data_IF_458062938160
#
_entry.id   IF_458062938160
#
_cell.length_a   1.000
_cell.length_b   1.000
_cell.length_c   1.000
_cell.angle_alpha   90.00
_cell.angle_beta   90.00
_cell.angle_gamma   90.00
#
_symmetry.space_group_name_H-M   'P 1'
#
loop_
_entity.id
_entity.type
_entity.pdbx_description
1 polymer ?
#
# COMPACT_ATOMS: atom_id res chain seq x y z
N UNK A 1 7.39 23.88 7.77
CA UNK A 1 7.81 23.09 7.11
C UNK A 1 8.67 21.91 7.74
N UNK A 2 8.71 20.42 6.95
CA UNK A 2 9.18 19.45 7.96
C UNK A 2 10.31 19.40 7.69
N UNK A 3 11.05 19.40 8.50
CA UNK A 3 12.59 19.36 8.62
C UNK A 3 12.71 17.40 8.93
N UNK A 4 13.17 16.89 7.24
CA UNK A 4 13.02 16.05 7.46
C UNK A 4 14.61 15.14 8.48
N UNK A 5 16.06 16.16 8.46
CA UNK A 5 16.74 15.88 8.96
C UNK A 5 16.92 15.80 10.26
N UNK A 6 15.99 15.78 10.78
CA UNK A 6 15.90 15.75 12.45
C UNK A 6 14.88 13.90 12.55
N UNK A 7 15.14 13.14 11.70
CA UNK A 7 14.22 11.85 11.92
C UNK A 7 15.96 10.84 11.42
N UNK A 8 15.63 10.05 12.37
CA UNK A 8 16.41 8.84 12.87
C UNK A 8 16.64 7.80 11.69
N UNK A 9 15.16 7.55 10.87
CA UNK A 9 14.41 6.43 10.57
C UNK A 9 13.29 7.38 9.83
N UNK A 10 13.32 6.76 8.33
CA UNK A 10 12.18 7.06 7.68
C UNK A 10 11.01 5.88 7.17
N UNK A 11 10.53 5.77 6.84
CA UNK A 11 9.82 4.64 6.65
C UNK A 11 9.01 4.89 5.71
N UNK A 12 8.39 4.07 4.54
CA UNK A 12 7.14 4.25 3.75
C UNK A 12 6.37 3.17 3.37
N UNK A 13 5.35 3.40 3.25
CA UNK A 13 4.19 1.91 2.66
C UNK A 13 4.55 2.42 1.36
N UNK A 14 4.10 1.36 0.63
CA UNK A 14 4.24 1.07 -0.50
C UNK A 14 3.13 1.66 -1.64
N UNK A 15 1.84 0.73 -1.65
CA UNK A 15 0.91 0.95 -2.39
C UNK A 15 -0.31 2.62 -1.50
N UNK A 16 -0.40 3.55 -3.23
CA UNK A 16 -0.85 4.52 -2.70
C UNK A 16 0.08 6.05 -2.08
N UNK A 17 1.61 5.40 -1.89
CA UNK A 17 2.66 5.74 -1.34
C UNK A 17 3.65 5.99 -2.42
N UNK A 18 3.81 4.66 -2.77
CA UNK A 18 5.08 4.81 -3.64
C UNK A 18 4.92 4.67 -5.25
N UNK A 19 3.87 3.20 -5.02
CA UNK A 19 2.99 2.70 -6.22
C UNK A 19 1.57 3.87 -6.14
N UNK A 20 1.18 4.01 -7.88
CA UNK A 20 0.04 4.21 -7.89
C UNK A 20 -0.90 3.16 -8.34
N UNK A 21 -1.05 2.17 -7.45
CA UNK A 21 -1.73 0.89 -7.59
C UNK A 21 -3.13 0.65 -7.07
N UNK A 22 -3.67 1.82 -5.97
CA UNK A 22 -4.90 1.61 -6.10
C UNK A 22 -6.15 1.21 -6.83
N UNK A 23 -6.00 1.92 -7.99
CA UNK A 23 -7.12 1.98 -9.07
C UNK A 23 -6.87 0.60 -10.13
N UNK A 24 -5.62 0.24 -9.52
CA UNK A 24 -5.01 -0.79 -11.16
C UNK A 24 -5.69 -2.22 -9.68
N UNK A 25 -5.84 -2.31 -8.97
CA UNK A 25 -5.79 -3.35 -8.19
C UNK A 25 -7.94 -3.26 -8.34
N UNK A 26 -8.37 -2.56 -8.38
CA UNK A 26 -10.03 -2.35 -8.90
C UNK A 26 -10.01 -3.05 -10.50
N UNK A 27 -8.84 -2.22 -11.33
CA UNK A 27 -9.04 -2.87 -12.51
C UNK A 27 -8.89 -4.49 -12.47
N UNK A 28 -8.05 -5.04 -11.61
CA UNK A 28 -7.73 -6.30 -11.28
C UNK A 28 -9.23 -7.02 -11.17
N UNK A 29 -9.58 -6.78 -9.98
CA UNK A 29 -10.88 -7.39 -9.36
C UNK A 29 -11.97 -7.60 -10.42
N UNK A 30 -12.46 -6.17 -11.33
CA UNK A 30 -12.89 -6.33 -12.89
C UNK A 30 -12.58 -6.96 -13.86
N UNK A 31 -11.41 -7.29 -13.93
CA UNK A 31 -11.11 -8.30 -14.95
C UNK A 31 -11.01 -9.91 -14.86
N UNK A 32 -10.86 -10.37 -13.28
CA UNK A 32 -11.14 -11.83 -12.90
C UNK A 32 -12.74 -11.56 -12.70
N UNK A 33 -13.71 -10.23 -12.39
CA UNK A 33 -15.35 -10.42 -12.85
C UNK A 33 -15.74 -11.14 -14.02
N UNK A 34 -14.69 -10.10 -14.90
CA UNK A 34 -15.07 -10.46 -16.28
C UNK A 34 -14.77 -11.85 -16.97
N UNK A 35 -13.63 -12.07 -16.61
CA UNK A 35 -13.08 -13.49 -17.00
C UNK A 35 -13.84 -14.53 -16.02
N UNK A 36 -14.21 -14.67 -14.88
CA UNK A 36 -14.75 -15.70 -14.59
C UNK A 36 -16.30 -15.99 -14.47
N UNK A 37 -17.16 -14.74 -14.93
CA UNK A 37 -18.48 -14.16 -14.43
C UNK A 37 -19.33 -13.89 -15.98
N UNK A 38 -18.08 -14.03 -16.91
CA UNK A 38 -18.68 -12.97 -17.77
C UNK A 38 -19.56 -11.76 -17.59
N UNK A 39 -18.83 -11.03 -16.60
CA UNK A 39 -19.71 -9.87 -16.43
C UNK A 39 -18.96 -8.51 -16.34
N UNK A 40 -18.89 -7.72 -17.26
CA UNK A 40 -18.30 -6.43 -17.26
C UNK A 40 -18.38 -5.36 -16.05
N UNK A 41 -18.26 -5.35 -14.86
CA UNK A 41 -18.78 -4.35 -13.84
C UNK A 41 -18.00 -3.09 -14.32
N UNK A 42 -18.81 -2.11 -13.81
CA UNK A 42 -18.10 -0.45 -13.33
C UNK A 42 -16.91 -0.45 -12.58
N UNK A 43 -16.05 -0.01 -12.25
CA UNK A 43 -15.40 0.63 -11.45
C UNK A 43 -15.71 0.95 -9.83
N UNK A 44 -16.71 1.83 -9.67
CA UNK A 44 -17.38 2.51 -8.69
C UNK A 44 -18.42 1.53 -8.28
N UNK A 45 -18.48 -0.05 -8.72
CA UNK A 45 -19.57 -1.05 -8.32
C UNK A 45 -18.65 -2.30 -7.34
N UNK A 46 -16.96 -2.04 -8.14
CA UNK A 46 -15.93 -2.97 -7.34
C UNK A 46 -15.48 -2.11 -6.11
N UNK A 47 -15.35 -0.90 -6.17
CA UNK A 47 -14.91 0.00 -5.27
C UNK A 47 -15.93 -0.06 -3.91
N UNK A 48 -16.68 0.21 -4.30
CA UNK A 48 -17.91 -0.16 -2.92
C UNK A 48 -18.22 -1.72 -2.61
N UNK A 49 -17.93 -2.45 -3.46
CA UNK A 49 -17.82 -4.02 -2.90
C UNK A 49 -16.81 -4.01 -2.22
N UNK A 50 -15.97 -3.73 -2.16
CA UNK A 50 -14.50 -3.69 -1.21
C UNK A 50 -14.23 -2.32 0.15
N UNK A 51 -15.35 -1.32 -0.22
CA UNK A 51 -15.44 -1.29 0.93
C UNK A 51 -16.01 -1.81 2.08
N UNK A 52 -16.85 -2.55 1.81
CA UNK A 52 -17.94 -3.56 2.41
C UNK A 52 -17.00 -4.26 3.30
N UNK A 53 -15.66 -4.65 3.01
CA UNK A 53 -14.42 -5.53 3.80
C UNK A 53 -14.15 -3.99 4.71
N UNK A 54 -13.64 -3.39 4.21
CA UNK A 54 -12.99 -1.95 5.08
C UNK A 54 -14.06 -1.83 6.53
N UNK A 55 -15.17 -1.75 6.20
CA UNK A 55 -16.33 -1.45 7.20
C UNK A 55 -16.84 -2.58 8.16
N UNK A 56 -16.07 -3.49 8.05
CA UNK A 56 -16.53 -4.76 8.70
C UNK A 56 -17.92 -5.37 8.23
N UNK A 57 -18.18 -4.81 7.19
CA UNK A 57 -19.64 -5.40 6.59
C UNK A 57 -19.23 -6.93 6.30
N UNK A 58 -18.43 -7.23 5.85
CA UNK A 58 -17.75 -8.53 5.68
C UNK A 58 -16.99 -8.81 6.19
N UNK A 59 -16.34 -10.10 6.60
CA UNK A 59 -14.86 -10.38 7.50
C UNK A 59 -13.82 -10.09 7.06
N UNK A 60 -13.09 -9.65 7.60
CA UNK A 60 -12.03 -8.88 7.21
C UNK A 60 -10.74 -9.92 6.52
N UNK A 61 -10.89 -10.88 5.54
CA UNK A 61 -10.13 -11.38 4.83
C UNK A 61 -10.40 -11.01 3.18
N UNK A 62 -9.62 -11.33 2.50
CA UNK A 62 -9.16 -11.58 1.21
C UNK A 62 -10.18 -12.60 0.24
N UNK A 63 -10.07 -13.62 0.94
CA UNK A 63 -11.46 -14.71 1.14
C UNK A 63 -12.79 -14.54 1.22
N UNK A 64 -13.12 -13.93 2.45
CA UNK A 64 -14.58 -13.67 1.89
C UNK A 64 -14.85 -12.72 1.01
N UNK A 65 -14.25 -11.36 0.71
CA UNK A 65 -14.22 -11.01 -0.42
C UNK A 65 -14.35 -11.65 -1.57
N UNK A 66 -13.47 -12.50 -2.00
CA UNK A 66 -14.10 -13.22 -3.14
C UNK A 66 -15.51 -14.01 -3.26
N UNK A 67 -15.10 -14.98 -1.81
CA UNK A 67 -16.46 -15.80 -1.33
C UNK A 67 -17.65 -14.53 -1.71
N UNK A 68 -17.70 -13.43 -1.46
CA UNK A 68 -18.60 -12.19 -1.91
C UNK A 68 -19.05 -12.13 -3.31
N UNK A 69 -17.77 -11.79 -4.19
CA UNK A 69 -17.82 -11.62 -5.29
C UNK A 69 -18.50 -13.38 -6.15
N UNK A 70 -17.97 -14.66 -5.51
CA UNK A 70 -18.78 -15.72 -5.97
C UNK A 70 -20.17 -15.70 -5.97
N UNK A 71 -20.50 -15.22 -4.58
CA UNK A 71 -22.05 -15.45 -4.61
C UNK A 71 -22.55 -14.21 -5.13
N UNK A 72 -21.78 -13.14 -5.65
CA UNK A 72 -23.13 -11.93 -6.03
C UNK A 72 -23.20 -12.62 -7.78
N UNK A 73 -21.81 -12.91 -8.31
CA UNK A 73 -22.13 -13.09 -9.93
C UNK A 73 -21.63 -14.51 -10.05
N UNK A 74 -22.24 -15.41 -9.29
CA UNK A 74 -21.29 -16.86 -9.95
C UNK A 74 -22.19 -18.16 -9.10
N UNK A 75 -22.95 -17.44 -8.35
CA UNK A 75 -24.24 -18.43 -7.08
C UNK A 75 -22.84 -19.27 -6.26
N UNK A 76 -22.09 -18.93 -5.89
CA UNK A 76 -21.15 -19.49 -4.66
C UNK A 76 -20.47 -20.79 -4.86
N UNK A 77 -20.80 -21.20 -6.32
CA UNK A 77 -20.17 -22.33 -7.09
C UNK A 77 -18.50 -22.56 -7.24
N UNK A 78 -18.05 -21.77 -7.50
CA UNK A 78 -16.81 -21.26 -7.68
C UNK A 78 -15.67 -21.76 -6.35
N UNK A 79 -14.91 -22.49 -6.70
CA UNK A 79 -14.34 -23.05 -5.75
C UNK A 79 -12.76 -21.25 -5.33
N UNK A 80 -12.65 -20.92 -3.77
CA UNK A 80 -11.23 -20.25 -3.76
C UNK A 80 -10.10 -20.13 -4.85
N UNK A 81 -9.49 -21.52 -4.91
CA UNK A 81 -8.58 -22.41 -5.52
C UNK A 81 -8.89 -21.58 -7.31
N UNK A 82 -10.12 -21.78 -7.57
CA UNK A 82 -10.28 -21.60 -9.14
C UNK A 82 -9.99 -20.05 -9.10
N UNK A 83 -10.89 -19.26 -7.94
CA UNK A 83 -10.68 -18.03 -7.83
C UNK A 83 -8.96 -17.24 -8.03
N UNK A 84 -8.34 -17.65 -7.47
CA UNK A 84 -6.86 -17.25 -6.73
C UNK A 84 -6.12 -17.78 -7.62
N UNK A 85 -6.46 -18.85 -8.47
CA UNK A 85 -5.71 -19.53 -10.00
C UNK A 85 -5.71 -17.92 -10.67
N UNK A 86 -7.05 -17.94 -10.76
CA UNK A 86 -7.67 -16.42 -12.22
C UNK A 86 -6.89 -15.11 -11.36
N UNK A 87 -6.95 -15.07 -10.36
CA UNK A 87 -5.99 -13.54 -9.62
C UNK A 87 -4.37 -13.85 -9.91
N UNK A 88 -3.88 -14.87 -10.20
CA UNK A 88 -2.77 -15.22 -9.82
C UNK A 88 -2.13 -14.83 -11.81
N UNK A 89 -3.26 -15.46 -12.63
CA UNK A 89 -3.16 -15.39 -14.07
C UNK A 89 -2.81 -14.34 -14.21
N UNK A 90 -3.93 -12.81 -14.19
CA UNK A 90 -4.21 -11.90 -14.62
C UNK A 90 -3.02 -10.83 -13.49
N UNK A 91 -2.91 -11.07 -12.65
CA UNK A 91 -2.32 -10.13 -11.69
C UNK A 91 -0.97 -9.44 -11.89
N UNK A 92 0.19 -10.61 -12.77
CA UNK A 92 1.17 -9.91 -13.13
C UNK A 92 0.89 -8.87 -14.40
N UNK A 93 0.11 -9.38 -14.81
CA UNK A 93 -0.67 -7.74 -16.56
C UNK A 93 -0.95 -6.92 -15.39
N UNK A 94 -1.73 -6.74 -15.00
CA UNK A 94 -1.99 -5.72 -13.67
C UNK A 94 -0.87 -4.80 -13.21
N UNK A 95 0.15 -5.56 -12.10
CA UNK A 95 0.82 -5.02 -11.74
C UNK A 95 2.83 -4.78 -12.65
N UNK A 96 2.43 -5.15 -13.38
CA UNK A 96 3.51 -4.50 -14.90
C UNK A 96 3.55 -3.30 -15.02
N UNK A 97 1.84 -2.73 -15.33
CA UNK A 97 1.45 -1.69 -15.39
C UNK A 97 1.20 -0.37 -14.40
N UNK A 98 1.20 -0.59 -13.12
CA UNK A 98 1.17 0.14 -12.06
C UNK A 98 2.81 1.33 -12.27
N UNK A 99 2.27 2.26 -11.99
CA UNK A 99 3.49 3.45 -12.15
C UNK A 99 4.06 3.74 -10.60
N UNK A 100 5.17 4.51 -10.58
CA UNK A 100 5.39 5.10 -9.14
C UNK A 100 4.40 6.27 -9.15
N UNK A 101 3.84 6.71 -7.82
CA UNK A 101 3.37 8.33 -7.92
C UNK A 101 4.47 9.12 -8.62
N UNK A 102 3.61 10.07 -8.79
CA UNK A 102 4.09 11.55 -9.40
C UNK A 102 5.27 12.46 -8.33
N UNK A 103 6.56 12.35 -8.42
CA UNK A 103 7.12 12.95 -7.78
C UNK A 103 8.03 12.28 -6.70
N UNK A 104 7.37 10.51 -6.11
CA UNK A 104 8.12 9.89 -5.47
C UNK A 104 10.08 9.39 -5.58
N UNK A 105 10.18 9.29 -6.94
CA UNK A 105 11.40 8.96 -7.35
C UNK A 105 12.67 9.63 -7.12
N UNK A 106 11.73 11.54 -7.61
CA UNK A 106 12.60 12.19 -7.13
C UNK A 106 12.82 12.73 -5.43
N UNK A 107 11.87 12.47 -4.73
CA UNK A 107 12.11 12.58 -3.35
C UNK A 107 12.74 11.08 -3.05
N UNK A 108 12.43 9.89 -3.02
CA UNK A 108 13.59 8.52 -2.94
C UNK A 108 15.65 9.02 -3.38
N UNK A 109 15.28 10.13 -4.52
CA UNK A 109 16.60 10.36 -4.97
C UNK A 109 17.23 11.27 -4.06
N UNK A 110 16.81 11.99 -3.56
CA UNK A 110 17.02 13.67 -2.71
C UNK A 110 17.43 12.87 -1.38
N UNK A 111 16.64 11.89 -0.82
CA UNK A 111 16.68 11.29 0.39
C UNK A 111 18.00 10.65 0.75
N UNK A 112 18.39 9.39 -0.56
CA UNK A 112 19.52 9.01 -0.71
C UNK A 112 21.00 10.06 -0.41
N UNK A 113 20.60 11.06 -1.39
CA UNK A 113 21.75 11.79 -1.69
C UNK A 113 21.91 12.93 -0.17
N UNK A 114 20.58 13.17 0.68
CA UNK A 114 20.67 14.38 1.44
C UNK A 114 20.83 13.84 2.92
N UNK A 115 20.34 12.48 3.14
CA UNK A 115 20.88 12.10 4.62
C UNK A 115 21.47 10.93 4.95
N UNK A 116 21.69 10.72 5.95
CA UNK A 116 22.26 9.53 6.25
C UNK A 116 21.86 8.48 6.93
N UNK A 117 20.35 8.50 7.72
CA UNK A 117 19.34 7.79 8.49
C UNK A 117 19.08 6.59 7.69
N UNK A 118 19.42 4.89 7.69
CA UNK A 118 18.16 3.78 7.22
C UNK A 118 16.97 4.77 6.65
N UNK A 119 16.15 3.80 5.28
CA UNK A 119 15.40 4.10 4.52
C UNK A 119 14.23 2.95 4.41
N UNK A 120 13.13 2.79 5.31
CA UNK A 120 12.55 1.39 5.00
C UNK A 120 11.45 1.47 4.65
N UNK A 121 10.62 0.13 4.34
CA UNK A 121 9.44 -0.14 3.67
C UNK A 121 8.56 -1.10 4.45
N UNK A 122 7.33 -0.35 4.84
CA UNK A 122 6.18 -1.44 5.54
C UNK A 122 5.12 -1.51 4.94
N UNK A 123 5.12 -2.42 4.28
CA UNK A 123 3.58 -2.52 3.08
C UNK A 123 2.75 -3.72 3.31
N UNK A 124 1.62 -4.02 3.30
CA UNK A 124 0.93 -4.84 3.45
C UNK A 124 0.70 -5.81 2.28
N UNK A 125 1.20 -5.28 1.28
CA UNK A 125 1.86 -6.27 -0.03
C UNK A 125 2.30 -7.62 0.43
N UNK A 126 2.71 -9.04 -0.17
CA UNK A 126 3.24 -9.55 -0.06
C UNK A 126 4.99 -9.57 -0.47
N UNK A 127 6.07 -10.65 -0.57
CA UNK A 127 7.12 -10.30 -0.87
C UNK A 127 7.05 -10.98 -1.82
N UNK A 128 5.99 -12.01 -2.66
CA UNK A 128 6.18 -11.82 -4.44
C UNK A 128 6.02 -10.51 -5.02
N UNK A 129 5.02 -9.80 -4.22
CA UNK A 129 4.77 -8.61 -5.14
C UNK A 129 6.13 -7.91 -5.15
N UNK A 130 6.37 -7.32 -4.09
CA UNK A 130 7.43 -6.62 -3.80
C UNK A 130 8.70 -6.88 -4.28
N UNK A 131 8.93 -8.24 -4.46
CA UNK A 131 10.04 -9.07 -5.27
C UNK A 131 9.66 -8.71 -6.87
N UNK A 132 8.27 -8.94 -7.60
CA UNK A 132 8.36 -8.57 -8.54
C UNK A 132 8.16 -7.14 -9.08
N UNK A 133 7.77 -6.31 -8.53
CA UNK A 133 8.38 -4.65 -8.70
C UNK A 133 9.73 -4.16 -8.66
N UNK A 134 10.53 -5.22 -7.83
CA UNK A 134 11.95 -4.60 -7.59
C UNK A 134 12.21 -5.44 -9.59
N UNK A 135 11.48 -5.97 -10.01
CA UNK A 135 12.45 -6.38 -11.09
C UNK A 135 12.40 -5.45 -12.70
N UNK A 136 12.58 -5.48 -14.03
CA UNK A 136 12.10 -4.56 -15.19
C UNK A 136 11.21 -5.33 -15.64
N UNK A 137 10.35 -6.15 -15.10
CA UNK A 137 8.93 -6.42 -15.73
C UNK A 137 8.19 -5.81 -15.28
N UNK A 138 8.39 -4.79 -14.36
CA UNK A 138 7.41 -3.77 -13.90
C UNK A 138 7.71 -2.45 -13.90
N UNK A 139 6.77 -1.27 -14.42
CA UNK A 139 7.50 0.20 -14.51
C UNK A 139 7.89 0.91 -13.43
N UNK A 140 7.61 0.67 -12.20
CA UNK A 140 8.53 0.54 -10.91
C UNK A 140 9.76 0.38 -11.28
N UNK A 141 9.94 -1.11 -11.67
CA UNK A 141 11.60 -1.34 -11.15
C UNK A 141 12.17 -1.27 -12.70
N UNK A 142 11.90 -0.77 -13.85
CA UNK A 142 11.98 0.03 -14.42
C UNK A 142 13.05 1.07 -14.37
N UNK A 143 12.31 2.04 -12.98
CA UNK A 143 12.82 2.92 -12.63
C UNK A 143 13.50 3.00 -11.82
N UNK A 144 13.34 1.98 -10.46
CA UNK A 144 14.39 1.80 -9.43
C UNK A 144 14.05 0.46 -8.88
N UNK A 145 15.27 -0.13 -8.33
CA UNK A 145 15.02 -0.99 -7.91
C UNK A 145 15.04 -1.24 -6.63
N UNK A 146 13.66 -1.31 -5.84
CA UNK A 146 13.37 -1.28 -4.67
C UNK A 146 14.59 -1.55 -3.52
N UNK A 147 15.43 -2.15 -3.50
CA UNK A 147 16.22 -2.86 -2.61
C UNK A 147 17.38 -2.16 -2.98
N UNK A 148 17.87 -1.22 -3.64
CA UNK A 148 19.01 -0.25 -3.71
C UNK A 148 18.25 1.09 -2.78
N UNK A 149 17.43 1.07 -2.63
CA UNK A 149 16.76 2.37 -2.00
C UNK A 149 16.12 1.63 -0.25
N UNK A 150 15.67 1.14 -0.30
CA UNK A 150 15.43 0.44 1.29
C UNK A 150 16.23 -0.16 1.73
N UNK A 151 16.35 0.14 3.03
CA UNK A 151 17.99 -0.70 3.82
C UNK A 151 16.80 -1.84 4.59
N UNK A 152 15.32 -1.53 4.49
CA UNK A 152 14.29 -3.10 5.24
C UNK A 152 13.27 -2.91 4.46
N UNK A 153 12.80 -4.13 4.45
CA UNK A 153 11.81 -4.28 3.64
C UNK A 153 10.81 -4.62 4.69
N UNK A 154 9.53 -4.61 5.29
CA UNK A 154 8.72 -5.81 6.28
C UNK A 154 7.40 -5.59 5.10
N UNK A 155 7.02 -6.98 4.60
CA UNK A 155 5.87 -6.86 4.31
C UNK A 155 5.14 -7.89 4.86
N UNK A 156 3.30 -8.09 4.31
CA UNK A 156 2.52 -8.86 5.12
C UNK A 156 3.01 -10.42 5.16
N UNK A 157 3.54 -11.15 4.84
CA UNK A 157 4.44 -12.15 5.13
C UNK A 157 5.16 -12.09 6.38
N UNK A 158 5.61 -11.06 6.93
CA UNK A 158 6.87 -10.83 8.38
C UNK A 158 5.67 -10.37 9.11
N UNK A 159 4.63 -10.62 9.02
CA UNK A 159 3.76 -9.84 10.38
C UNK A 159 2.92 -10.86 10.37
N UNK A 160 2.30 -11.62 12.34
CA UNK A 160 1.23 -11.30 12.15
C UNK A 160 -0.27 -10.58 12.57
N UNK A 161 -0.09 -9.48 12.95
CA UNK A 161 -1.07 -8.69 12.91
C UNK A 161 -0.44 -7.47 11.75
N UNK A 162 -1.62 -6.83 10.64
CA UNK A 162 -1.54 -6.55 9.56
C UNK A 162 -1.99 -4.67 10.11
N UNK A 163 -1.98 -3.90 9.81
CA UNK A 163 -2.10 -2.60 10.07
C UNK A 163 -3.47 -2.89 9.87
N UNK A 164 -4.91 -1.98 10.81
CA UNK A 164 -3.82 -1.06 11.48
C UNK A 164 -3.13 -1.43 13.08
N UNK A 165 -2.87 -2.90 13.01
CA UNK A 165 -1.77 -3.05 13.57
C UNK A 165 -0.76 -2.60 14.08
N UNK A 166 -0.04 -1.84 15.14
CA UNK A 166 1.35 -1.48 14.86
C UNK A 166 2.62 -2.14 14.58
N UNK A 167 2.31 -3.59 13.88
CA UNK A 167 3.62 -4.83 14.14
C UNK A 167 4.48 -4.56 13.39
N UNK A 168 4.07 -3.93 11.79
CA UNK A 168 5.21 -3.76 10.86
C UNK A 168 6.25 -2.24 10.82
N UNK A 169 5.61 -1.10 11.92
CA UNK A 169 5.98 -0.47 12.41
C UNK A 169 7.14 -0.67 13.46
N UNK A 170 6.58 -0.82 14.10
CA UNK A 170 7.36 -1.48 15.56
C UNK A 170 8.62 -2.62 15.33
N UNK A 171 8.63 -3.75 14.37
CA UNK A 171 10.08 -4.37 14.24
C UNK A 171 10.75 -3.57 13.18
N UNK A 172 10.64 -2.74 12.43
CA UNK A 172 11.56 -1.82 11.79
C UNK A 172 12.40 -0.82 13.35
N UNK A 173 11.17 0.06 13.64
CA UNK A 173 11.88 0.58 14.83
C UNK A 173 12.51 -0.05 16.00
N UNK A 174 12.65 -1.40 16.26
CA UNK A 174 13.29 -2.21 16.77
C UNK A 174 14.62 -2.30 16.35
N UNK A 175 14.05 -3.16 15.14
CA UNK A 175 15.31 -3.44 14.53
C UNK A 175 16.31 -2.08 14.46
N UNK A 176 16.32 -1.11 14.73
CA UNK A 176 16.84 0.04 14.36
C UNK A 176 17.17 0.51 15.68
N UNK A 177 16.33 0.20 16.70
CA UNK A 177 16.58 0.73 17.92
C UNK A 177 16.76 2.14 18.18
N UNK A 178 15.88 2.70 17.44
CA UNK A 178 15.39 4.06 17.70
C UNK A 178 14.10 4.46 18.32
N UNK A 179 13.93 5.74 19.07
CA UNK A 179 12.87 6.35 19.79
C UNK A 179 11.82 6.17 18.53
N UNK A 180 10.86 5.81 18.60
CA UNK A 180 9.36 5.99 17.68
C UNK A 180 9.31 7.56 17.64
N UNK A 181 9.47 8.73 18.17
CA UNK A 181 9.07 9.79 18.22
C UNK A 181 10.36 10.46 17.10
N UNK A 182 11.40 9.99 17.02
CA UNK A 182 12.26 10.10 15.72
C UNK A 182 12.06 9.44 14.81
N UNK A 183 10.78 9.13 14.44
CA UNK A 183 10.52 8.31 13.25
C UNK A 183 9.62 9.14 12.04
N UNK A 184 10.08 9.27 10.67
CA UNK A 184 8.82 9.50 10.30
C UNK A 184 8.09 8.62 9.29
N UNK A 185 7.09 8.25 9.14
CA UNK A 185 6.31 7.33 8.18
C UNK A 185 5.64 8.10 7.25
N UNK A 186 5.43 7.85 5.73
CA UNK A 186 4.70 8.18 5.05
C UNK A 186 3.63 7.25 4.70
N UNK A 187 2.55 7.22 4.80
CA UNK A 187 1.28 6.93 4.87
C UNK A 187 0.29 7.13 3.41
N UNK A 188 -0.73 6.37 3.24
CA UNK A 188 -1.86 6.92 2.48
C UNK A 188 -3.48 6.71 3.01
N UNK A 189 -3.55 5.41 3.40
CA UNK A 189 -4.72 4.89 4.63
C UNK A 189 -4.85 5.38 5.61
N UNK A 190 -5.76 5.11 5.98
CA UNK A 190 -6.64 5.18 7.53
C UNK A 190 -5.86 4.02 8.43
N UNK A 191 -5.91 2.81 7.78
CA UNK A 191 -5.58 2.02 8.61
C UNK A 191 -3.58 1.96 9.15
N UNK A 192 -3.26 2.50 8.04
CA UNK A 192 -1.93 2.78 8.34
C UNK A 192 -1.25 4.01 9.05
N UNK A 193 -1.71 4.84 8.57
CA UNK A 193 -2.07 5.96 9.83
C UNK A 193 -2.04 5.96 10.81
N UNK A 194 -3.35 5.22 10.67
CA UNK A 194 -3.62 4.02 12.50
C UNK A 194 -2.46 3.79 13.27
N UNK A 195 -1.73 2.61 12.35
CA UNK A 195 -0.91 1.82 12.77
C UNK A 195 0.32 2.87 13.21
N UNK A 196 0.73 3.43 12.54
CA UNK A 196 2.23 4.82 12.61
C UNK A 196 1.49 5.37 13.47
N UNK A 197 0.64 5.94 14.07
CA UNK A 197 0.42 6.80 15.39
C UNK A 197 0.37 5.67 16.45
N UNK A 198 -0.27 4.27 16.59
CA UNK A 198 -0.04 3.57 17.09
C UNK A 198 1.56 2.79 17.49
N UNK A 199 2.32 3.02 16.74
CA UNK A 199 3.69 3.20 16.96
C UNK A 199 4.12 4.18 17.62
N UNK A 200 4.04 5.49 17.65
CA UNK A 200 4.15 6.52 18.10
C UNK A 200 5.41 7.25 17.38
N UNK A 201 5.25 6.93 16.15
CA UNK A 201 5.85 7.97 15.21
C UNK A 201 5.27 9.15 14.21
N UNK A 202 6.29 10.38 13.92
CA UNK A 202 5.18 11.40 13.20
C UNK A 202 5.23 10.61 11.92
N UNK A 203 4.01 11.21 11.49
CA UNK A 203 2.97 10.68 10.17
C UNK A 203 2.95 11.68 9.14
N UNK A 204 3.47 11.48 7.80
CA UNK A 204 2.87 12.11 6.67
C UNK A 204 2.10 11.18 5.71
N UNK A 205 0.54 11.65 6.04
CA UNK A 205 -0.26 11.64 5.03
C UNK A 205 0.31 11.61 3.50
N UNK A 206 -0.13 11.15 2.17
CA UNK A 206 0.14 11.18 0.93
C UNK A 206 -1.61 11.10 0.65
N UNK A 207 -1.79 12.17 -0.19
CA UNK A 207 -3.17 11.84 -0.78
C UNK A 207 -3.36 10.78 -1.87
N UNK A 208 -4.07 10.04 -1.48
CA UNK A 208 -4.68 9.50 -2.65
C UNK A 208 -6.47 9.35 -2.93
N UNK A 209 -6.64 9.23 -3.98
CA UNK A 209 -8.15 9.39 -4.96
C UNK A 209 -9.11 8.50 -4.36
N UNK A 210 -8.13 7.36 -4.74
CA UNK A 210 -8.91 6.15 -4.07
C UNK A 210 -9.38 5.71 -2.16
N UNK A 211 -8.70 6.85 -1.50
CA UNK A 211 -8.79 7.28 -0.04
C UNK A 211 -10.04 8.11 0.30
N UNK A 212 -10.43 8.97 -0.50
CA UNK A 212 -11.35 10.19 -0.46
C UNK A 212 -12.19 10.19 0.36
N UNK A 213 -12.59 9.26 0.99
CA UNK A 213 -14.06 8.58 1.96
C UNK A 213 -13.65 8.72 3.19
N UNK A 214 -12.59 8.29 3.26
CA UNK A 214 -11.46 8.59 4.48
C UNK A 214 -10.38 9.71 4.57
N UNK A 215 -10.45 10.74 4.05
CA UNK A 215 -9.34 11.67 3.47
C UNK A 215 -9.64 12.51 4.93
N UNK A 216 -11.04 13.24 5.09
CA UNK A 216 -11.25 14.10 6.39
C UNK A 216 -10.70 13.17 7.95
N UNK A 217 -10.78 11.86 7.99
CA UNK A 217 -9.97 11.20 8.96
C UNK A 217 -8.44 10.56 9.15
N UNK A 218 -8.05 11.04 8.12
CA UNK A 218 -6.66 10.69 7.76
C UNK A 218 -5.59 12.17 7.23
N UNK A 219 -6.33 13.19 7.38
CA UNK A 219 -6.04 14.46 7.12
C UNK A 219 -6.24 15.15 9.26
N UNK A 220 -7.19 14.39 9.55
CA UNK A 220 -7.46 14.78 10.85
C UNK A 220 -6.03 13.68 11.97
N UNK A 221 -6.00 12.87 11.96
CA UNK A 221 -5.50 11.95 12.46
C UNK A 221 -3.62 11.89 12.15
N UNK A 222 -3.13 12.40 10.86
CA UNK A 222 -1.87 12.46 10.79
C UNK A 222 -1.29 13.62 10.84
N UNK A 223 0.21 14.34 11.49
CA UNK A 223 0.83 14.95 11.72
C UNK A 223 0.80 16.08 10.54
N UNK A 224 1.26 15.56 9.21
CA UNK A 224 1.35 16.54 7.85
C UNK A 224 0.33 15.99 6.90
N UNK A 225 -0.06 16.30 6.36
CA UNK A 225 -0.85 16.20 5.00
C UNK A 225 -0.33 16.73 3.66
N UNK A 226 0.17 15.82 2.83
CA UNK A 226 0.51 16.57 1.52
C UNK A 226 -0.80 15.80 0.01
N UNK A 227 -1.06 16.55 -0.59
CA UNK A 227 -1.88 16.53 -1.50
C UNK A 227 -0.87 15.53 -2.80
N UNK A 228 1.04 15.36 -2.74
CA UNK A 228 0.58 15.09 -3.40
C UNK A 228 2.45 14.93 -3.52
N UNK A 229 3.69 14.48 -4.15
CA UNK A 229 5.05 14.55 -3.36
C UNK A 229 6.08 15.64 -3.93
N UNK A 230 5.24 16.48 -4.65
CA UNK A 230 5.92 18.05 -5.05
C UNK A 230 5.48 18.90 -3.79
N UNK A 231 4.90 18.95 -2.92
CA UNK A 231 4.53 19.52 -1.68
C UNK A 231 6.03 19.24 -0.65
N UNK A 232 6.77 18.04 -0.90
CA UNK A 232 7.57 17.85 0.49
C UNK A 232 8.80 18.50 -0.51
N UNK A 233 9.16 19.78 0.67
CA UNK A 233 10.30 20.18 0.58
C UNK A 233 11.70 19.26 1.26
N UNK A 234 12.75 19.12 0.61
CA UNK A 234 13.40 18.19 1.03
C UNK A 234 14.93 19.02 1.35
#
# INVERSE_FOLDING_TARGET
>A
MLDISKFELIIFDFDGVIADSLGAYRELDRLVIKDLYGVDERIEEIEKMSEKIKTGAINNSENDYYRFIDQKYGDGCKSLDEIWGKIFEIAPVVQANIKPKSGVINVLNCLKKKITCPIALATSSSRSDIDFFSTKKSKIGQQINLNDYFDTIITFDDVKNPKPHPESFLRIISLYKVTPSSVLIFEDSISGVLAAKAAGAVVVAIDDIHNYKNKKEIVKTADLYLENWLQLEI
#
